data_IF_361141830155
#
_entry.id   IF_361141830155
#
_cell.length_a   1.000
_cell.length_b   1.000
_cell.length_c   1.000
_cell.angle_alpha   90.00
_cell.angle_beta   90.00
_cell.angle_gamma   90.00
#
_symmetry.space_group_name_H-M   'P 1'
#
loop_
_entity.id
_entity.type
_entity.pdbx_description
1 polymer ?
#
# COMPACT_ATOMS: atom_id res chain seq x y z
N UNK A 1 18.29 -12.22 -3.73
CA UNK A 1 17.86 -12.23 -5.06
C UNK A 1 16.84 -12.63 -4.97
N UNK A 2 15.66 -11.56 -4.99
CA UNK A 2 14.57 -10.77 -4.77
C UNK A 2 13.54 -11.32 -5.65
N UNK A 3 12.62 -12.48 -6.14
CA UNK A 3 12.12 -12.42 -7.14
C UNK A 3 11.14 -11.95 -7.44
N UNK A 4 11.58 -11.57 -8.85
CA UNK A 4 10.35 -11.23 -10.09
C UNK A 4 9.55 -12.44 -10.09
N UNK A 5 8.65 -12.22 -9.86
CA UNK A 5 7.14 -12.73 -9.33
C UNK A 5 7.27 -13.10 -7.90
N UNK A 6 6.78 -12.39 -6.74
CA UNK A 6 6.42 -12.54 -5.83
C UNK A 6 5.16 -13.21 -6.07
N UNK A 7 4.65 -14.12 -5.33
CA UNK A 7 2.80 -14.85 -4.96
C UNK A 7 2.47 -13.46 -3.90
N UNK A 8 2.93 -13.16 -3.17
CA UNK A 8 2.62 -12.13 -2.40
C UNK A 8 1.89 -11.26 -2.55
N UNK A 9 0.50 -10.92 -1.93
CA UNK A 9 -0.13 -9.14 -2.50
C UNK A 9 0.15 -8.67 -1.38
N UNK A 10 -0.36 -7.09 -1.28
CA UNK A 10 -0.91 -6.51 -0.09
C UNK A 10 -1.98 -5.51 -0.53
N UNK A 11 -2.16 -5.02 0.75
CA UNK A 11 -3.18 -4.13 0.11
C UNK A 11 -3.07 -2.54 1.03
N UNK A 12 -2.42 -1.56 0.43
CA UNK A 12 -2.76 -0.07 0.75
C UNK A 12 -3.86 0.45 1.27
N UNK A 13 -3.93 1.25 2.35
CA UNK A 13 -4.67 2.16 2.89
C UNK A 13 -4.06 3.44 2.88
N UNK A 14 -4.74 3.98 2.89
CA UNK A 14 -5.13 5.47 3.18
C UNK A 14 -5.46 6.16 3.78
N UNK A 15 -5.24 6.64 5.03
CA UNK A 15 -5.91 7.12 6.16
C UNK A 15 -5.76 8.89 6.69
N UNK A 16 -7.00 9.20 6.53
CA UNK A 16 -7.10 10.80 6.80
C UNK A 16 -7.58 10.97 7.88
N UNK A 17 -7.32 11.76 9.22
CA UNK A 17 -7.58 11.70 10.62
C UNK A 17 -8.42 10.67 11.01
N UNK A 18 -7.99 9.44 10.99
CA UNK A 18 -8.52 7.92 11.32
C UNK A 18 -9.40 7.96 10.86
N UNK A 19 -9.97 8.11 9.61
CA UNK A 19 -10.86 7.53 8.36
C UNK A 19 -10.19 7.31 7.08
N UNK A 20 -10.87 6.12 6.64
CA UNK A 20 -10.01 5.64 5.29
C UNK A 20 -10.52 6.33 4.34
N UNK A 21 -9.86 6.99 3.49
CA UNK A 21 -10.07 7.55 2.52
C UNK A 21 -10.15 6.56 0.97
N UNK A 22 -9.05 5.50 1.20
CA UNK A 22 -8.96 4.84 0.20
C UNK A 22 -8.45 3.72 0.55
N UNK A 23 -9.04 2.53 -0.06
CA UNK A 23 -8.19 0.92 -0.40
C UNK A 23 -7.45 0.53 -1.29
N UNK A 24 -6.75 -0.49 -1.75
CA UNK A 24 -5.65 -0.61 -2.83
C UNK A 24 -5.04 -1.53 -2.63
N UNK A 25 -6.24 -2.59 -2.98
CA UNK A 25 -5.99 -4.06 -2.69
C UNK A 25 -5.18 -5.01 -3.85
N UNK A 26 -4.54 -6.08 -3.50
CA UNK A 26 -3.88 -6.91 -4.30
C UNK A 26 -3.04 -6.74 -5.20
N UNK A 27 -1.87 -5.82 -4.35
CA UNK A 27 -0.36 -5.05 -4.98
C UNK A 27 0.31 -6.10 -4.85
N UNK A 28 0.30 -6.71 -6.22
CA UNK A 28 1.26 -8.05 -6.02
C UNK A 28 2.73 -7.33 -6.84
N UNK A 29 3.95 -7.92 -5.81
CA UNK A 29 5.26 -7.70 -6.46
C UNK A 29 5.73 -7.81 -7.67
N UNK A 30 5.99 -7.29 -8.39
CA UNK A 30 6.16 -7.73 -10.08
C UNK A 30 5.27 -7.20 -11.13
N UNK A 31 4.11 -6.56 -10.80
CA UNK A 31 3.42 -5.67 -11.58
C UNK A 31 3.54 -4.50 -11.49
N UNK A 32 3.11 -3.70 -12.80
CA UNK A 32 3.35 -2.33 -12.78
C UNK A 32 2.67 -1.67 -11.81
N UNK A 33 3.71 -0.90 -11.16
CA UNK A 33 2.95 0.63 -9.89
C UNK A 33 1.57 1.13 -10.43
N UNK A 34 0.59 0.97 -9.67
CA UNK A 34 -0.62 1.39 -9.54
C UNK A 34 -0.84 2.61 -9.26
N UNK A 35 -1.14 3.78 -10.00
CA UNK A 35 -1.03 5.57 -9.98
C UNK A 35 -2.36 5.36 -9.15
N UNK A 36 -1.61 5.97 -7.61
CA UNK A 36 -2.97 6.52 -6.64
C UNK A 36 -3.36 8.32 -6.49
N UNK A 37 -4.43 9.07 -6.11
CA UNK A 37 -4.26 10.30 -5.98
C UNK A 37 -5.70 9.99 -4.75
N UNK A 38 -5.27 10.91 -3.77
CA UNK A 38 -5.69 10.76 -2.28
C UNK A 38 -6.37 12.74 -2.17
N UNK A 39 -7.40 12.69 -2.32
CA UNK A 39 -8.39 14.45 -1.65
C UNK A 39 -7.26 14.31 -0.49
N UNK A 40 -6.64 15.44 0.15
CA UNK A 40 -6.22 15.35 1.41
C UNK A 40 -7.17 17.30 2.02
N UNK A 41 -7.88 17.69 1.04
CA UNK A 41 -8.44 18.72 1.28
C UNK A 41 -9.14 18.71 2.76
N UNK A 42 -8.60 19.70 3.63
CA UNK A 42 -8.84 19.45 4.97
C UNK A 42 -8.47 18.33 6.17
N UNK A 43 -7.67 17.74 5.41
CA UNK A 43 -7.28 16.60 6.38
C UNK A 43 -5.56 16.90 7.38
N UNK A 44 -5.92 16.78 8.84
CA UNK A 44 -4.76 17.11 9.51
C UNK A 44 -3.78 16.37 9.50
N UNK A 45 -3.91 15.09 9.30
CA UNK A 45 -3.33 13.98 9.48
C UNK A 45 -3.45 12.83 8.50
N UNK A 46 -2.48 12.46 8.13
CA UNK A 46 -2.54 11.60 7.03
C UNK A 46 -1.62 10.32 7.39
N UNK A 47 -1.91 9.03 7.26
CA UNK A 47 -1.00 7.61 7.34
C UNK A 47 -1.07 6.94 6.09
N UNK A 48 -0.51 6.58 6.02
CA UNK A 48 -0.12 4.62 4.68
C UNK A 48 -0.20 3.65 5.59
N UNK A 49 -1.36 2.93 5.29
CA UNK A 49 -0.78 1.20 6.06
C UNK A 49 -0.53 0.43 5.15
N UNK A 50 0.52 -0.54 5.02
CA UNK A 50 0.65 -1.65 4.11
C UNK A 50 -0.16 -2.72 5.17
N UNK A 51 -1.25 -3.85 4.39
CA UNK A 51 -1.42 -4.99 5.25
C UNK A 51 -1.30 -5.88 4.70
N UNK A 52 -1.07 -6.93 5.24
CA UNK A 52 -0.97 -8.79 4.31
C UNK A 52 -2.46 -9.10 4.16
N UNK A 53 -2.84 -9.89 3.47
CA UNK A 53 -3.90 -10.17 3.00
C UNK A 53 -3.44 -11.72 3.68
N UNK A 54 -4.54 -12.02 5.02
CA UNK A 54 -4.57 -13.21 5.50
C UNK A 54 -2.83 -13.56 6.60
N UNK A 55 -3.59 -13.74 7.94
CA UNK A 55 -2.49 -14.26 8.74
C UNK A 55 -2.49 -15.60 8.82
N UNK A 56 -2.68 -16.60 8.54
CA UNK A 56 -2.99 -18.18 7.95
C UNK A 56 -2.04 -18.61 7.19
N UNK A 57 -1.49 -18.35 6.01
CA UNK A 57 -0.80 -17.76 4.95
C UNK A 57 0.57 -17.52 5.49
N UNK A 58 1.38 -17.56 6.73
CA UNK A 58 2.53 -16.95 7.03
C UNK A 58 3.99 -17.37 6.03
N UNK A 59 4.15 -17.43 4.96
CA UNK A 59 5.32 -17.44 4.10
C UNK A 59 6.51 -17.03 5.10
N UNK A 60 7.18 -17.51 5.70
CA UNK A 60 8.16 -17.04 6.76
C UNK A 60 9.31 -16.15 5.79
N UNK A 61 8.71 -14.71 5.42
CA UNK A 61 9.55 -13.88 4.44
C UNK A 61 9.36 -12.20 5.05
N UNK A 62 10.43 -11.56 4.90
CA UNK A 62 10.54 -10.56 4.67
C UNK A 62 9.67 -9.55 3.60
N UNK A 63 8.32 -9.08 4.31
CA UNK A 63 7.31 -8.22 2.85
C UNK A 63 8.13 -7.14 2.80
N UNK A 64 7.99 -6.57 2.12
CA UNK A 64 8.32 -5.40 0.68
C UNK A 64 7.45 -4.67 0.10
N UNK A 65 6.42 -3.48 0.28
CA UNK A 65 6.36 -2.90 -0.16
C UNK A 65 6.70 -1.34 -0.34
N UNK A 66 6.49 -1.07 -1.46
CA UNK A 66 7.28 0.36 -1.61
C UNK A 66 6.04 1.52 -2.60
N UNK A 67 6.07 2.56 -1.73
CA UNK A 67 5.69 4.03 -2.88
C UNK A 67 6.86 4.49 -3.50
N UNK A 68 6.40 4.54 -4.45
CA UNK A 68 7.22 4.88 -6.03
C UNK A 68 7.35 6.17 -5.81
N UNK A 69 6.54 7.10 -6.14
CA UNK A 69 6.78 8.59 -6.05
C UNK A 69 5.53 9.03 -5.03
N UNK A 70 6.23 8.96 -3.94
CA UNK A 70 5.13 9.95 -2.96
C UNK A 70 5.26 11.09 -2.93
N UNK A 71 4.20 11.85 -3.06
CA UNK A 71 4.50 13.52 -3.02
C UNK A 71 3.29 14.46 -2.99
N UNK A 72 3.31 15.63 -2.24
CA UNK A 72 2.09 15.97 -1.91
C UNK A 72 1.82 17.05 -3.18
N UNK A 73 1.04 17.66 -3.49
CA UNK A 73 0.93 18.88 -4.35
C UNK A 73 0.16 19.69 -3.75
N UNK A 74 0.93 21.41 -3.57
CA UNK A 74 -0.49 22.22 -2.76
C UNK A 74 -0.61 23.26 -4.54
#
# INVERSE_FOLDING_TARGET
MKQKNSNETVTFKFIGDDNELLAVADVKGGNNPIPVSVDLTGVLKFRIVVEKPDPENIIYGELYASLADGKLFQ
#
